data_IF_451728362010
#
_entry.id   IF_451728362010
#
_cell.length_a   1.000
_cell.length_b   1.000
_cell.length_c   1.000
_cell.angle_alpha   90.00
_cell.angle_beta   90.00
_cell.angle_gamma   90.00
#
_symmetry.space_group_name_H-M   'P 1'
#
loop_
_entity.id
_entity.type
_entity.pdbx_description
1 polymer ?
#
# COMPACT_ATOMS: atom_id res chain seq x y z
N UNK A 1 -4.07 -42.02 -68.41
CA UNK A 1 -3.95 -41.81 -66.91
C UNK A 1 -4.28 -40.34 -66.40
N UNK A 2 -5.13 -40.79 -65.76
CA UNK A 2 -6.17 -39.36 -65.54
C UNK A 2 -5.42 -39.10 -63.76
N UNK A 3 -4.45 -38.13 -63.75
CA UNK A 3 -4.21 -38.15 -62.10
C UNK A 3 -4.75 -36.96 -61.26
N UNK A 4 -5.62 -37.70 -60.45
CA UNK A 4 -6.67 -37.23 -59.76
C UNK A 4 -6.48 -35.63 -58.88
N UNK A 5 -6.09 -34.49 -59.32
CA UNK A 5 -6.30 -33.39 -58.73
C UNK A 5 -6.75 -33.18 -57.44
N UNK A 6 -7.76 -33.99 -56.83
CA UNK A 6 -8.10 -33.48 -55.67
C UNK A 6 -7.17 -34.23 -54.39
N UNK A 7 -6.13 -34.99 -54.95
CA UNK A 7 -5.00 -35.02 -54.08
C UNK A 7 -4.04 -34.07 -53.86
N UNK A 8 -3.67 -33.03 -54.76
CA UNK A 8 -2.09 -31.51 -54.35
C UNK A 8 -3.10 -30.76 -53.45
N UNK A 9 -4.21 -30.83 -53.63
CA UNK A 9 -5.00 -29.75 -53.05
C UNK A 9 -4.92 -29.93 -51.34
N UNK A 10 -5.80 -31.16 -51.26
CA UNK A 10 -5.72 -32.16 -49.67
C UNK A 10 -4.21 -31.85 -49.29
N UNK A 11 -3.10 -32.33 -49.49
CA UNK A 11 -1.77 -32.26 -49.08
C UNK A 11 -1.12 -30.87 -49.05
N UNK A 12 -1.67 -29.35 -50.18
CA UNK A 12 -0.85 -28.39 -49.14
C UNK A 12 -1.84 -27.83 -48.89
N UNK A 13 -2.79 -28.26 -48.17
CA UNK A 13 -3.88 -28.22 -46.90
C UNK A 13 -3.40 -28.51 -45.61
N UNK A 14 -2.96 -29.66 -45.99
CA UNK A 14 -2.24 -30.59 -44.88
C UNK A 14 -1.17 -29.39 -44.18
N UNK A 15 -0.07 -29.37 -45.40
CA UNK A 15 1.33 -28.97 -45.08
C UNK A 15 1.00 -27.20 -45.18
N UNK A 16 0.23 -26.49 -45.35
CA UNK A 16 0.06 -25.52 -44.52
C UNK A 16 -0.36 -25.58 -43.03
N UNK A 17 -1.80 -25.97 -42.72
CA UNK A 17 -2.08 -26.12 -41.37
C UNK A 17 -1.20 -26.61 -40.80
N UNK A 18 0.45 -27.96 -41.07
CA UNK A 18 1.21 -28.06 -40.22
C UNK A 18 2.23 -27.14 -40.16
N UNK A 19 2.35 -26.15 -41.01
CA UNK A 19 3.88 -24.92 -40.79
C UNK A 19 3.28 -23.94 -39.73
N UNK A 20 1.32 -23.83 -40.02
CA UNK A 20 1.27 -22.98 -38.90
C UNK A 20 1.24 -23.57 -37.74
N UNK A 21 1.35 -24.58 -37.58
CA UNK A 21 1.27 -25.35 -36.14
C UNK A 21 2.82 -25.68 -35.89
N UNK A 22 3.63 -25.62 -36.44
CA UNK A 22 5.48 -25.39 -35.94
C UNK A 22 5.85 -24.04 -36.01
N UNK A 23 5.08 -22.86 -36.25
CA UNK A 23 5.55 -21.92 -35.68
C UNK A 23 5.11 -21.01 -34.82
N UNK A 24 4.22 -21.83 -34.11
CA UNK A 24 3.14 -21.40 -32.71
C UNK A 24 4.06 -22.15 -31.63
N UNK A 25 5.16 -23.10 -31.63
CA UNK A 25 5.75 -23.90 -30.84
C UNK A 25 7.00 -23.03 -30.49
N UNK A 26 7.19 -21.73 -30.68
CA UNK A 26 8.32 -20.87 -30.22
C UNK A 26 7.66 -20.28 -29.10
N UNK A 27 8.30 -20.56 -27.82
CA UNK A 27 8.15 -19.98 -26.59
C UNK A 27 6.36 -18.82 -26.11
N UNK A 28 5.10 -19.52 -25.63
CA UNK A 28 4.25 -19.09 -26.14
C UNK A 28 4.24 -17.97 -24.45
N UNK A 29 5.12 -17.36 -24.04
CA UNK A 29 5.46 -16.32 -23.20
C UNK A 29 3.68 -15.73 -23.14
N UNK A 30 3.13 -15.83 -22.18
CA UNK A 30 1.55 -15.26 -22.67
C UNK A 30 1.24 -14.79 -20.70
N UNK A 31 0.12 -13.65 -21.39
CA UNK A 31 -0.58 -13.19 -20.05
C UNK A 31 -0.72 -14.02 -18.86
N UNK A 32 -1.41 -14.92 -19.22
CA UNK A 32 -1.66 -16.09 -18.13
C UNK A 32 -0.40 -16.56 -17.27
N UNK A 33 0.44 -16.93 -18.02
CA UNK A 33 1.54 -17.36 -17.51
C UNK A 33 2.79 -16.16 -16.92
N UNK A 34 2.78 -15.13 -16.59
CA UNK A 34 2.93 -13.94 -15.90
C UNK A 34 3.50 -14.03 -14.64
N UNK A 35 4.83 -14.32 -14.28
CA UNK A 35 5.00 -14.55 -13.21
C UNK A 35 4.92 -13.64 -11.70
N UNK A 36 4.88 -12.19 -12.32
CA UNK A 36 4.19 -11.00 -11.41
C UNK A 36 2.54 -11.39 -11.16
N UNK A 37 2.01 -11.50 -12.40
CA UNK A 37 0.34 -11.77 -11.66
C UNK A 37 -0.36 -12.01 -10.97
N UNK A 38 -0.03 -12.87 -10.35
CA UNK A 38 -0.69 -13.37 -9.15
C UNK A 38 -0.29 -12.93 -8.08
N UNK A 39 1.14 -12.48 -7.53
CA UNK A 39 1.44 -11.43 -6.60
C UNK A 39 0.80 -10.21 -6.60
N UNK A 40 0.54 -9.42 -7.51
CA UNK A 40 -0.29 -8.40 -7.71
C UNK A 40 -1.25 -8.75 -8.09
N UNK A 41 -2.22 -9.23 -8.46
CA UNK A 41 -3.61 -9.61 -8.50
C UNK A 41 -3.91 -9.46 -6.84
N UNK A 42 -3.30 -10.61 -6.11
CA UNK A 42 -3.67 -10.62 -4.33
C UNK A 42 -3.67 -9.35 -3.86
N UNK A 43 -3.16 -8.36 -3.95
CA UNK A 43 -2.57 -7.22 -3.71
C UNK A 43 -3.66 -6.56 -3.90
N UNK A 44 -4.14 -5.98 -5.14
CA UNK A 44 -5.10 -5.14 -5.46
C UNK A 44 -6.33 -5.57 -5.67
N UNK A 45 -6.65 -7.25 -5.30
CA UNK A 45 -7.94 -7.43 -4.65
C UNK A 45 -8.02 -7.69 -3.52
N UNK A 46 -6.80 -7.40 -2.77
CA UNK A 46 -7.45 -6.99 -1.37
C UNK A 46 -7.41 -5.43 -1.23
N UNK A 47 -6.65 -4.35 -1.47
CA UNK A 47 -6.73 -3.42 -1.30
C UNK A 47 -8.41 -2.81 -2.11
N UNK A 48 -8.82 -3.09 -2.97
CA UNK A 48 -9.87 -2.61 -3.77
C UNK A 48 -11.43 -3.45 -3.03
N UNK A 49 -10.75 -4.56 -2.57
CA UNK A 49 -12.25 -5.28 -1.80
C UNK A 49 -13.08 -4.56 -1.12
N UNK A 50 -13.16 -3.89 -0.87
CA UNK A 50 -13.86 -2.59 -0.05
C UNK A 50 -14.83 -1.18 -1.04
N UNK A 51 -14.31 -1.29 -2.25
CA UNK A 51 -14.83 -0.43 -3.04
C UNK A 51 -15.43 -1.20 -4.04
N UNK A 52 -16.77 -1.06 -4.15
CA UNK A 52 -17.52 -2.12 -4.90
C UNK A 52 -16.76 -1.66 -6.98
N UNK A 53 -17.34 -0.46 -6.78
CA UNK A 53 -16.38 -0.12 -8.34
C UNK A 53 -14.94 -0.69 -8.69
N UNK A 54 -14.00 -0.25 -7.22
CA UNK A 54 -13.32 -0.33 -7.72
C UNK A 54 -12.69 -1.57 -7.51
N UNK A 55 -13.45 -2.93 -6.90
CA UNK A 55 -13.36 -4.70 -6.96
C UNK A 55 -14.34 -5.11 -8.80
N UNK A 56 -15.26 -4.20 -9.13
CA UNK A 56 -15.86 -4.32 -10.43
C UNK A 56 -14.31 -4.60 -11.57
N UNK A 57 -13.87 -3.37 -11.33
CA UNK A 57 -13.16 -3.13 -12.53
C UNK A 57 -11.68 -3.70 -12.46
N UNK A 58 -11.31 -4.08 -11.17
CA UNK A 58 -9.83 -4.94 -11.12
C UNK A 58 -10.76 -6.46 -11.78
N UNK A 59 -11.65 -6.90 -11.26
CA UNK A 59 -12.58 -8.17 -11.76
C UNK A 59 -11.86 -8.12 -13.47
N UNK A 60 -12.74 -7.44 -13.84
CA UNK A 60 -12.59 -7.21 -15.58
C UNK A 60 -11.29 -7.00 -16.06
N UNK A 61 -10.34 -6.30 -15.68
CA UNK A 61 -8.94 -5.98 -16.03
C UNK A 61 -8.00 -7.31 -15.77
N UNK A 62 -8.17 -7.78 -15.04
CA UNK A 62 -7.30 -8.93 -14.27
C UNK A 62 -7.69 -9.83 -15.85
N UNK A 63 -9.32 -10.59 -15.61
CA UNK A 63 -9.62 -10.77 -16.88
C UNK A 63 -8.89 -10.60 -18.05
N UNK A 64 -9.09 -9.09 -18.68
CA UNK A 64 -8.72 -8.63 -19.90
C UNK A 64 -7.18 -9.21 -20.05
N UNK A 65 -6.37 -8.77 -18.88
CA UNK A 65 -4.38 -8.86 -18.73
C UNK A 65 -4.39 -10.52 -18.87
N UNK A 66 -5.25 -11.67 -18.48
CA UNK A 66 -5.02 -12.78 -18.51
C UNK A 66 -4.79 -13.42 -20.17
N UNK A 67 -6.07 -12.60 -20.90
CA UNK A 67 -6.46 -12.58 -22.52
C UNK A 67 -5.61 -11.79 -23.68
N UNK A 68 -4.95 -10.97 -22.51
CA UNK A 68 -4.54 -9.85 -23.33
C UNK A 68 -3.63 -10.82 -24.76
N UNK A 69 -2.96 -10.37 -25.82
CA UNK A 69 -1.95 -10.40 -26.49
C UNK A 69 -0.27 -9.55 -26.42
N UNK A 70 0.44 -9.71 -25.59
CA UNK A 70 1.30 -8.76 -25.73
C UNK A 70 1.72 -7.71 -26.32
N UNK A 71 1.98 -6.66 -26.34
CA UNK A 71 2.01 -5.50 -27.29
C UNK A 71 3.33 -4.45 -26.84
N UNK A 72 4.37 -4.02 -27.80
CA UNK A 72 4.92 -2.77 -27.28
C UNK A 72 4.28 -1.54 -26.90
N UNK A 73 4.89 -1.02 -25.38
CA UNK A 73 3.87 0.02 -25.22
C UNK A 73 5.03 1.09 -25.13
N UNK A 74 5.12 2.34 -25.24
CA UNK A 74 5.15 3.97 -24.98
C UNK A 74 5.26 3.88 -23.60
N UNK A 75 6.21 4.99 -22.89
CA UNK A 75 6.20 5.60 -21.79
C UNK A 75 5.20 6.15 -21.18
N UNK A 76 4.43 7.26 -22.00
CA UNK A 76 3.47 7.44 -22.14
C UNK A 76 1.95 6.28 -21.65
N UNK A 77 1.61 5.56 -22.74
CA UNK A 77 0.73 4.30 -22.40
C UNK A 77 1.04 4.06 -21.36
N UNK A 78 2.34 3.82 -20.72
CA UNK A 78 2.73 2.83 -19.54
C UNK A 78 2.24 4.12 -18.19
N UNK A 79 2.90 4.92 -18.29
CA UNK A 79 2.24 6.17 -17.18
C UNK A 79 3.17 6.14 -16.10
N UNK A 80 2.82 5.23 -14.71
CA UNK A 80 3.29 5.37 -13.67
C UNK A 80 4.99 4.19 -13.86
N UNK A 81 4.21 3.22 -14.71
CA UNK A 81 4.88 1.88 -14.84
C UNK A 81 5.73 1.85 -15.99
N UNK A 82 6.21 3.23 -16.58
CA UNK A 82 7.15 3.64 -17.48
C UNK A 82 8.23 2.96 -17.82
N UNK A 83 8.70 2.43 -17.10
CA UNK A 83 10.17 1.70 -16.50
C UNK A 83 10.22 0.06 -17.51
N UNK A 84 9.19 -0.01 -17.85
CA UNK A 84 8.34 -1.49 -18.63
C UNK A 84 8.66 -0.95 -19.81
N UNK A 85 8.32 0.32 -20.46
CA UNK A 85 8.16 0.69 -21.66
C UNK A 85 9.12 -0.07 -22.52
N UNK A 86 8.43 -0.20 -24.17
CA UNK A 86 9.85 -0.99 -25.39
C UNK A 86 9.48 -2.22 -25.07
N UNK A 87 8.80 -3.14 -24.24
CA UNK A 87 8.75 -4.00 -23.70
C UNK A 87 7.42 -5.20 -24.53
N UNK A 88 7.01 -6.38 -24.75
CA UNK A 88 5.95 -6.56 -25.15
C UNK A 88 5.34 -6.74 -24.10
N UNK A 89 4.21 -6.42 -23.37
CA UNK A 89 3.82 -5.76 -22.12
C UNK A 89 2.27 -6.11 -22.38
N UNK A 90 1.78 -6.99 -21.59
CA UNK A 90 0.29 -7.28 -21.21
C UNK A 90 -0.30 -6.34 -20.50
N UNK A 91 -0.23 -5.05 -19.90
CA UNK A 91 -0.19 -4.15 -19.69
C UNK A 91 -0.79 -3.39 -20.70
N UNK A 92 -2.26 -2.59 -19.92
CA UNK A 92 -2.66 -1.28 -20.87
C UNK A 92 -2.66 -0.02 -19.73
N UNK A 93 -2.99 0.99 -20.18
CA UNK A 93 -3.02 2.30 -19.43
C UNK A 93 -4.37 2.34 -18.83
N UNK A 94 -5.50 1.34 -18.59
CA UNK A 94 -6.20 1.06 -17.55
C UNK A 94 -5.79 0.27 -16.71
N UNK A 95 -5.19 -0.74 -16.51
CA UNK A 95 -3.87 -1.17 -15.44
C UNK A 95 -3.07 -0.42 -14.68
N UNK A 96 -2.41 0.45 -15.32
CA UNK A 96 -1.64 0.97 -15.02
C UNK A 96 -2.17 2.22 -13.80
N UNK A 97 -3.53 2.75 -14.71
CA UNK A 97 -4.19 3.58 -14.00
C UNK A 97 -4.96 2.54 -12.89
N UNK A 98 -5.60 1.63 -12.97
CA UNK A 98 -5.66 0.75 -11.79
C UNK A 98 -4.62 1.00 -10.60
N UNK A 99 -3.39 0.28 -11.17
CA UNK A 99 -2.42 0.51 -10.41
C UNK A 99 -2.20 1.84 -9.50
N UNK A 100 -2.22 3.17 -9.86
CA UNK A 100 -2.09 4.03 -9.23
C UNK A 100 -3.13 4.39 -8.15
N UNK A 101 -4.54 3.99 -8.45
CA UNK A 101 -5.06 4.55 -7.74
C UNK A 101 -5.07 3.51 -6.53
N UNK A 102 -4.69 2.26 -6.55
CA UNK A 102 -4.60 0.92 -5.83
C UNK A 102 -3.45 1.27 -4.66
N UNK A 103 -2.71 2.15 -5.16
CA UNK A 103 -1.34 2.16 -4.60
C UNK A 103 -1.72 2.94 -3.23
N UNK A 104 -2.46 4.46 -4.20
CA UNK A 104 -3.18 5.07 -2.95
C UNK A 104 -4.38 5.04 -2.09
N UNK A 105 -5.14 4.28 -2.39
CA UNK A 105 -5.99 3.42 -2.22
C UNK A 105 -5.39 2.63 -0.78
N UNK A 106 -4.13 2.06 -0.73
CA UNK A 106 -3.43 1.04 0.40
C UNK A 106 -3.30 2.01 1.44
N UNK A 107 -3.25 2.98 1.50
CA UNK A 107 -2.73 4.06 2.63
C UNK A 107 -3.85 4.51 3.19
N UNK A 108 -5.23 4.76 2.24
CA UNK A 108 -6.40 5.40 2.88
C UNK A 108 -6.69 4.58 4.64
N UNK A 109 -6.77 3.63 4.91
CA UNK A 109 -6.92 2.90 6.55
C UNK A 109 -5.84 3.27 7.50
N UNK A 110 -4.07 3.69 6.99
CA UNK A 110 -3.14 4.36 7.46
C UNK A 110 -3.38 5.59 8.00
N UNK A 111 -4.23 6.43 7.12
CA UNK A 111 -4.76 7.39 7.48
C UNK A 111 -5.92 7.60 8.46
N UNK A 112 -7.14 6.89 8.03
CA UNK A 112 -7.79 6.96 9.10
C UNK A 112 -7.72 6.16 10.31
N UNK A 113 -6.85 5.36 11.30
CA UNK A 113 -6.41 4.83 11.98
C UNK A 113 -6.41 5.95 13.08
N UNK A 114 -6.44 6.23 14.38
CA UNK A 114 -5.69 7.09 15.41
C UNK A 114 -4.44 6.85 15.68
N UNK A 115 -3.32 7.48 15.42
CA UNK A 115 -2.07 7.50 15.63
C UNK A 115 -1.90 7.25 16.88
N UNK A 116 0.11 6.83 17.77
CA UNK A 116 -0.06 7.16 18.87
C UNK A 116 -0.35 8.90 19.55
N UNK A 117 0.00 9.46 18.48
CA UNK A 117 -0.48 11.13 18.87
C UNK A 117 -1.80 11.15 19.11
N UNK A 118 -2.51 10.79 18.09
CA UNK A 118 -4.15 11.07 18.60
C UNK A 118 -4.44 10.27 19.88
N UNK A 119 -3.74 9.01 20.19
CA UNK A 119 -4.01 8.27 21.05
C UNK A 119 -3.84 8.78 22.71
N UNK A 120 -3.03 9.89 22.82
CA UNK A 120 -2.26 11.06 23.70
C UNK A 120 -3.40 11.55 24.47
N UNK A 121 -4.59 11.97 23.34
CA UNK A 121 -5.63 12.83 23.87
C UNK A 121 -6.52 12.39 24.57
N UNK A 122 -7.00 10.55 23.59
CA UNK A 122 -7.72 9.82 24.26
C UNK A 122 -7.46 9.13 25.64
N UNK A 123 -6.08 8.83 26.09
CA UNK A 123 -5.48 8.94 27.13
C UNK A 123 -5.35 10.20 28.12
N UNK A 124 -5.32 10.92 27.68
CA UNK A 124 -5.32 12.62 28.45
C UNK A 124 -7.02 12.33 28.84
N UNK A 125 -8.16 12.46 28.22
CA UNK A 125 -9.32 12.70 28.99
C UNK A 125 -9.78 11.15 29.82
N UNK A 126 -9.45 10.33 29.42
CA UNK A 126 -9.22 8.70 30.45
C UNK A 126 -9.26 9.25 31.66
N UNK A 127 -7.23 9.96 31.70
CA UNK A 127 -7.04 10.10 32.77
C UNK A 127 -7.31 11.28 33.63
N UNK A 128 -7.89 12.28 33.06
CA UNK A 128 -8.97 13.29 33.76
C UNK A 128 -10.13 12.83 33.98
N UNK A 129 -10.84 12.25 33.62
CA UNK A 129 -12.48 11.68 33.92
C UNK A 129 -11.23 10.72 35.49
N UNK A 130 -10.63 9.22 35.56
CA UNK A 130 -10.04 9.19 36.44
C UNK A 130 -10.06 9.30 37.60
N UNK A 131 -8.94 11.25 37.75
CA UNK A 131 -8.33 11.49 38.36
C UNK A 131 -8.68 12.62 39.03
N UNK A 132 -9.88 13.37 38.45
CA UNK A 132 -10.02 14.96 38.67
C UNK A 132 -11.53 14.68 39.15
N UNK A 133 -12.15 15.27 40.16
CA UNK A 133 -13.57 15.80 40.70
C UNK A 133 -14.18 16.65 39.30
N UNK A 134 -15.49 16.63 39.16
CA UNK A 134 -16.11 17.57 38.19
C UNK A 134 -15.95 19.05 39.20
N UNK A 135 -15.66 19.49 40.36
CA UNK A 135 -15.65 20.77 40.59
C UNK A 135 -14.26 21.59 40.58
N UNK A 136 -12.98 20.91 39.81
CA UNK A 136 -12.44 21.32 39.19
C UNK A 136 -11.94 21.23 37.56
N UNK A 137 -13.42 20.33 37.10
CA UNK A 137 -13.43 20.97 35.79
C UNK A 137 -14.29 21.69 34.59
N UNK A 138 -13.80 22.69 34.45
CA UNK A 138 -14.67 23.66 33.96
C UNK A 138 -15.34 23.54 32.68
N UNK A 139 -15.04 22.44 32.05
CA UNK A 139 -16.19 22.08 30.16
C UNK A 139 -15.86 20.75 30.75
N UNK A 140 -16.92 20.16 31.37
CA UNK A 140 -16.91 18.40 31.39
C UNK A 140 -18.36 18.22 31.03
N UNK A 141 -18.42 17.40 29.58
CA UNK A 141 -17.56 15.88 29.63
C UNK A 141 -16.58 16.78 28.63
N UNK A 142 -15.05 16.27 28.96
CA UNK A 142 -14.24 16.85 27.41
C UNK A 142 -14.22 15.82 26.61
N UNK A 143 -14.57 16.11 25.20
CA UNK A 143 -14.16 15.63 23.87
C UNK A 143 -13.08 15.60 23.09
N UNK A 144 -12.63 14.55 22.69
CA UNK A 144 -11.24 14.35 22.01
C UNK A 144 -11.49 15.77 20.49
N UNK A 145 -12.77 15.85 19.96
CA UNK A 145 -12.97 16.58 19.22
C UNK A 145 -12.53 17.79 19.33
N UNK A 146 -13.06 18.36 20.66
CA UNK A 146 -13.26 19.50 21.09
C UNK A 146 -11.69 20.02 21.54
N UNK A 147 -10.83 19.18 21.73
CA UNK A 147 -9.45 19.20 22.84
C UNK A 147 -8.79 19.82 21.48
N UNK A 148 -9.16 18.56 20.00
CA UNK A 148 -7.75 18.38 18.90
C UNK A 148 -8.34 19.80 17.62
N UNK A 149 -9.67 20.31 18.29
CA UNK A 149 -10.00 21.83 17.31
C UNK A 149 -9.41 22.97 17.92
N UNK A 150 -9.32 22.91 19.09
CA UNK A 150 -8.79 23.93 20.22
C UNK A 150 -7.62 24.75 19.74
N UNK A 151 -7.80 26.19 19.08
CA UNK A 151 -6.71 26.64 18.15
C UNK A 151 -6.00 27.16 19.60
N UNK A 152 -6.72 27.39 20.91
CA UNK A 152 -5.77 28.39 22.06
C UNK A 152 -4.98 27.61 22.30
N UNK A 153 -4.77 26.29 22.01
CA UNK A 153 -3.91 24.97 22.50
C UNK A 153 -2.96 24.82 21.12
N UNK A 154 -2.17 25.83 21.49
CA UNK A 154 -0.75 26.53 20.52
C UNK A 154 0.40 25.67 20.25
N UNK A 155 0.40 24.53 21.42
CA UNK A 155 1.60 23.46 21.24
C UNK A 155 0.86 22.44 21.00
N UNK A 156 -0.15 21.90 21.01
CA UNK A 156 -0.84 21.00 20.41
C UNK A 156 -1.25 21.00 19.18
N UNK A 157 -1.47 22.56 18.60
CA UNK A 157 -1.49 22.17 17.39
C UNK A 157 -0.29 22.43 16.63
N UNK A 158 0.86 23.11 16.90
CA UNK A 158 1.84 23.22 16.09
C UNK A 158 2.48 21.58 16.26
N UNK A 159 2.18 20.52 17.15
CA UNK A 159 3.14 19.88 17.81
C UNK A 159 2.00 18.54 16.46
N UNK A 160 0.79 18.87 16.76
CA UNK A 160 -0.10 18.19 15.21
C UNK A 160 0.22 18.33 14.21
N UNK A 161 0.19 19.64 13.63
CA UNK A 161 0.83 19.72 12.45
C UNK A 161 1.87 19.32 11.57
N UNK A 162 2.72 19.32 13.00
CA UNK A 162 4.21 18.78 12.45
C UNK A 162 3.84 17.09 12.40
N UNK A 163 3.65 16.32 13.14
CA UNK A 163 3.45 15.25 13.53
C UNK A 163 2.40 14.52 12.19
N UNK A 164 1.52 15.15 11.52
CA UNK A 164 0.42 14.96 10.22
C UNK A 164 1.83 14.83 8.98
N UNK A 165 2.21 15.69 9.22
CA UNK A 165 3.38 15.97 7.83
C UNK A 165 4.36 14.24 8.16
N UNK A 166 4.62 14.29 9.41
CA UNK A 166 5.47 13.00 9.17
C UNK A 166 4.37 11.88 8.87
N UNK A 167 3.74 11.83 9.47
CA UNK A 167 2.57 10.40 8.78
C UNK A 167 1.84 10.68 7.17
N UNK A 168 2.11 11.92 6.80
CA UNK A 168 1.51 12.01 5.26
C UNK A 168 3.17 11.57 4.41
N UNK A 169 4.32 11.92 5.07
CA UNK A 169 5.50 11.52 4.40
C UNK A 169 5.87 9.72 4.77
N UNK A 170 5.26 9.29 5.83
CA UNK A 170 5.22 7.95 5.73
C UNK A 170 3.92 7.14 4.76
N UNK A 171 3.17 7.64 4.68
CA UNK A 171 2.16 7.12 3.24
C UNK A 171 2.55 7.46 1.77
N UNK A 172 3.42 8.44 2.20
CA UNK A 172 3.60 8.29 0.65
C UNK A 172 4.58 7.48 0.20
N UNK A 173 5.88 6.80 1.40
CA UNK A 173 6.94 6.01 0.92
C UNK A 173 6.12 4.36 0.90
N UNK A 174 5.19 4.20 1.47
CA UNK A 174 4.08 3.04 1.76
C UNK A 174 3.87 2.90 0.16
N UNK A 175 2.61 4.09 -0.11
CA UNK A 175 2.13 4.31 -1.52
C UNK A 175 3.40 4.10 -2.75
N UNK A 176 4.32 4.52 -2.72
CA UNK A 176 5.59 4.81 -3.80
C UNK A 176 6.26 3.45 -4.25
N UNK A 177 6.13 2.61 -2.90
CA UNK A 177 6.91 1.37 -2.82
C UNK A 177 6.08 0.38 -3.47
N UNK A 178 4.57 0.31 -3.22
CA UNK A 178 3.58 -0.05 -3.31
C UNK A 178 2.92 -0.21 -5.06
N UNK A 179 3.49 1.23 -5.17
CA UNK A 179 3.40 1.32 -7.11
C UNK A 179 4.12 0.58 -7.51
N UNK A 180 5.20 0.43 -7.49
CA UNK A 180 6.11 0.04 -8.27
C UNK A 180 6.74 -1.52 -8.38
N UNK A 181 5.88 -2.28 -6.88
CA UNK A 181 5.50 -3.44 -6.63
C UNK A 181 4.58 -4.08 -7.54
N UNK A 182 3.32 -3.56 -7.56
CA UNK A 182 2.68 -3.51 -8.91
C UNK A 182 2.72 -3.15 -10.31
N UNK A 183 3.81 -2.49 -10.32
CA UNK A 183 3.95 -2.55 -11.80
C UNK A 183 4.61 -3.20 -11.96
N UNK A 184 5.44 -4.11 -11.43
CA UNK A 184 6.37 -5.71 -12.16
C UNK A 184 4.90 -6.35 -13.12
N UNK A 185 3.84 -6.44 -13.14
CA UNK A 185 2.99 -6.74 -13.77
C UNK A 185 2.91 -6.44 -15.29
N UNK A 186 3.82 -4.80 -15.31
CA UNK A 186 3.67 -4.46 -16.70
C UNK A 186 5.35 -5.05 -17.50
N UNK A 187 5.85 -5.37 -16.64
CA UNK A 187 7.45 -6.68 -17.16
C UNK A 187 6.70 -7.25 -19.01
N UNK A 188 7.99 -6.86 -19.63
CA UNK A 188 7.69 -7.82 -21.08
C UNK A 188 7.27 -9.26 -20.73
N UNK A 189 6.95 -10.00 -21.16
CA UNK A 189 6.64 -11.34 -21.05
C UNK A 189 7.80 -12.09 -21.28
N UNK A 190 8.81 -11.45 -22.28
CA UNK A 190 9.73 -11.95 -22.69
C UNK A 190 11.04 -11.51 -21.88
N UNK A 191 10.61 -10.55 -21.03
CA UNK A 191 12.01 -9.70 -20.19
C UNK A 191 11.23 -10.43 -18.51
N UNK A 192 10.35 -11.35 -18.05
CA UNK A 192 10.00 -10.92 -17.03
C UNK A 192 10.92 -12.31 -16.13
N UNK A 193 11.70 -13.11 -16.85
CA UNK A 193 12.90 -13.67 -15.73
C UNK A 193 14.16 -12.81 -15.83
N UNK A 194 14.29 -11.61 -16.43
CA UNK A 194 15.21 -10.72 -16.15
C UNK A 194 14.70 -10.16 -14.55
N UNK A 195 13.61 -10.24 -14.26
CA UNK A 195 13.07 -9.28 -13.43
C UNK A 195 12.74 -9.77 -11.90
N UNK A 196 12.59 -11.41 -11.96
CA UNK A 196 12.38 -12.44 -10.82
C UNK A 196 13.53 -13.54 -10.84
N UNK A 197 13.71 -14.06 -9.59
CA UNK A 197 14.82 -15.11 -9.88
C UNK A 197 13.60 -16.42 -9.93
N UNK A 198 14.49 -17.43 -10.25
CA UNK A 198 14.20 -18.40 -9.63
C UNK A 198 12.89 -19.11 -9.08
N UNK A 199 13.24 -19.05 -7.89
CA UNK A 199 12.35 -18.71 -6.72
C UNK A 199 11.22 -17.44 -6.85
N UNK A 200 10.87 -17.20 -7.74
CA UNK A 200 9.59 -15.84 -8.28
C UNK A 200 10.05 -14.67 -7.17
N UNK A 201 11.02 -14.14 -6.62
CA UNK A 201 11.30 -13.06 -6.00
C UNK A 201 11.40 -12.44 -7.20
N UNK A 202 10.81 -10.41 -6.72
CA UNK A 202 11.36 -9.93 -7.60
C UNK A 202 12.76 -9.37 -7.47
N UNK A 203 13.65 -9.18 -8.34
CA UNK A 203 14.69 -8.86 -8.11
C UNK A 203 15.00 -6.63 -8.11
N UNK A 204 15.46 -6.48 -7.08
CA UNK A 204 14.74 -5.27 -6.70
C UNK A 204 16.42 -4.46 -6.40
N UNK A 205 16.32 -3.20 -7.19
CA UNK A 205 17.67 -2.27 -6.82
C UNK A 205 17.91 -2.14 -5.51
N UNK A 206 19.40 -1.78 -4.47
CA UNK A 206 19.31 -1.66 -3.83
C UNK A 206 19.03 -0.01 -3.40
N UNK A 207 19.04 1.01 -4.42
CA UNK A 207 18.85 2.09 -4.51
C UNK A 207 17.23 2.25 -4.45
N UNK A 208 15.85 1.65 -4.62
CA UNK A 208 14.96 1.18 -4.03
C UNK A 208 14.57 0.90 -2.71
N UNK A 209 15.49 0.12 -1.99
CA UNK A 209 15.34 -0.56 -0.57
C UNK A 209 15.78 0.94 0.38
N UNK A 210 16.86 1.25 -0.24
CA UNK A 210 17.38 2.59 0.44
C UNK A 210 16.51 3.96 0.91
N UNK A 211 16.04 4.07 -0.40
CA UNK A 211 14.92 5.51 0.02
C UNK A 211 13.95 5.11 0.55
N UNK A 212 13.34 3.82 0.27
CA UNK A 212 11.86 3.41 0.58
C UNK A 212 12.67 2.96 2.50
N UNK A 213 13.69 2.88 2.96
CA UNK A 213 14.09 2.69 4.56
C UNK A 213 14.40 4.12 4.64
N UNK A 214 14.97 4.64 3.88
CA UNK A 214 15.57 6.12 4.52
C UNK A 214 14.16 6.66 4.73
N UNK A 215 12.91 6.80 3.89
CA UNK A 215 11.81 8.13 3.91
C UNK A 215 10.93 7.41 5.25
N UNK A 216 11.11 5.98 5.19
CA UNK A 216 10.05 5.62 6.55
C UNK A 216 10.96 5.49 7.70
N UNK A 217 11.70 5.63 7.77
CA UNK A 217 12.73 5.67 8.86
C UNK A 217 12.69 7.45 9.26
N UNK A 218 13.02 8.06 8.62
CA UNK A 218 12.93 9.85 8.86
C UNK A 218 11.39 10.15 9.58
N UNK A 219 10.41 9.35 8.69
CA UNK A 219 8.92 9.69 8.57
C UNK A 219 8.71 9.14 10.42
N UNK A 220 9.23 7.80 10.50
CA UNK A 220 8.70 7.26 12.12
C UNK A 220 9.75 8.00 13.04
N UNK A 221 11.37 8.03 13.08
CA UNK A 221 12.16 9.07 13.85
C UNK A 221 11.25 10.42 13.69
N UNK A 222 10.98 11.40 12.58
CA UNK A 222 10.23 12.02 13.01
C UNK A 222 8.66 11.98 14.00
N UNK A 223 8.16 11.50 13.66
CA UNK A 223 7.11 10.60 14.49
C UNK A 223 7.33 10.64 15.80
N UNK A 224 8.21 10.02 16.30
CA UNK A 224 8.66 9.50 18.14
C UNK A 224 9.03 10.42 18.37
N UNK A 225 9.73 11.72 17.71
CA UNK A 225 9.71 12.90 18.57
C UNK A 225 9.11 13.65 19.36
N UNK A 226 7.58 13.43 18.75
CA UNK A 226 6.59 14.00 19.58
C UNK A 226 5.87 12.83 21.21
N UNK A 227 6.47 12.26 21.00
CA UNK A 227 6.36 11.44 21.80
C UNK A 227 7.27 11.08 23.09
N UNK A 228 7.95 11.85 22.96
CA UNK A 228 9.12 12.03 23.48
C UNK A 228 8.66 12.40 25.52
N UNK A 229 9.05 11.73 26.38
CA UNK A 229 8.44 12.12 28.11
C UNK A 229 8.31 13.83 27.88
N UNK A 230 9.75 15.06 27.62
CA UNK A 230 9.36 15.72 27.24
C UNK A 230 8.23 16.63 26.75
N UNK A 231 8.04 16.10 25.19
CA UNK A 231 7.00 16.84 24.39
C UNK A 231 5.94 16.69 25.10
N UNK A 232 5.12 15.26 25.80
CA UNK A 232 4.45 14.39 26.27
C UNK A 232 4.41 15.74 27.68
N UNK A 233 5.26 15.79 28.25
CA UNK A 233 5.35 16.54 29.59
C UNK A 233 4.49 18.34 29.09
N UNK A 234 5.23 18.60 28.14
CA UNK A 234 4.60 20.00 27.34
C UNK A 234 3.85 20.29 27.02
N UNK A 235 2.96 19.14 26.56
CA UNK A 235 1.37 19.08 25.35
C UNK A 235 0.28 19.26 26.74
N UNK A 236 0.85 18.09 27.64
CA UNK A 236 -0.28 17.62 28.68
C UNK A 236 -0.11 18.20 29.91
N UNK A 237 0.61 19.27 30.14
CA UNK A 237 0.89 21.25 30.91
C UNK A 237 -0.02 22.14 30.26
N UNK A 238 0.04 22.51 28.83
CA UNK A 238 -1.32 22.51 27.96
C UNK A 238 -2.58 22.78 27.90
N UNK A 239 -2.10 20.37 28.11
CA UNK A 239 -3.76 20.44 28.46
C UNK A 239 -4.69 20.77 29.80
N UNK A 240 -3.75 20.58 30.94
CA UNK A 240 -4.02 21.09 32.48
C UNK A 240 -4.47 22.15 32.73
N UNK A 241 -3.41 23.08 31.59
CA UNK A 241 -4.11 24.46 32.31
C UNK A 241 -5.24 25.44 31.48
N UNK A 242 -5.39 24.71 30.77
CA UNK A 242 -7.22 25.26 29.90
C UNK A 242 -7.81 24.30 30.34
N UNK A 243 -8.08 22.89 31.35
CA UNK A 243 -8.96 22.09 31.33
C UNK A 243 -9.07 22.09 33.21
N UNK A 244 -8.07 22.26 33.68
CA UNK A 244 -7.84 21.63 35.10
C UNK A 244 -8.26 23.24 35.76
N UNK A 245 -9.15 23.22 36.10
CA UNK A 245 -8.55 24.82 37.42
C UNK A 245 -7.45 24.43 38.75
N UNK A 246 -6.98 25.53 38.53
CA UNK A 246 -5.99 26.18 39.89
C UNK A 246 -5.15 25.07 40.19
N UNK A 247 -4.35 24.43 38.78
CA UNK A 247 -3.62 23.32 38.42
C UNK A 247 -3.27 22.40 40.07
N UNK A 248 -4.34 22.08 39.99
CA UNK A 248 -4.78 20.64 41.67
C UNK A 248 -3.90 19.94 41.31
N UNK A 249 -3.77 19.23 42.62
CA UNK A 249 -2.84 17.59 42.55
C UNK A 249 -3.23 16.45 42.00
N UNK A 250 -4.67 17.44 41.01
CA UNK A 250 -5.24 15.74 40.09
C UNK A 250 -4.67 15.89 38.50
N UNK A 251 -4.22 17.63 38.81
CA UNK A 251 -3.31 17.53 37.37
C UNK A 251 -1.92 17.08 37.35
N UNK A 252 -1.36 17.04 38.32
CA UNK A 252 0.12 16.21 38.45
C UNK A 252 -0.19 14.72 37.91
N UNK A 253 -1.02 14.17 39.03
CA UNK A 253 -1.39 12.86 38.59
C UNK A 253 -1.46 12.55 37.24
N UNK A 254 -2.66 13.07 36.64
CA UNK A 254 -2.39 13.11 34.91
C UNK A 254 -1.38 12.89 34.13
N UNK A 255 -0.58 13.72 34.54
CA UNK A 255 0.48 14.05 33.99
C UNK A 255 1.47 12.81 34.36
N UNK A 256 1.32 12.37 35.62
CA UNK A 256 2.56 11.30 36.03
C UNK A 256 1.87 9.67 35.37
N UNK A 257 0.72 9.56 35.70
CA UNK A 257 0.24 8.54 34.99
C UNK A 257 0.03 8.60 32.96
N UNK A 258 -0.17 10.10 32.39
CA UNK A 258 0.55 9.66 30.86
C UNK A 258 1.59 9.48 30.82
N UNK A 259 2.83 10.27 31.59
CA UNK A 259 3.98 9.78 30.98
C UNK A 259 4.43 8.29 31.55
N UNK A 260 3.80 7.57 32.15
CA UNK A 260 3.88 6.26 32.78
C UNK A 260 3.22 5.21 31.26
N UNK A 261 2.27 5.54 31.19
CA UNK A 261 1.61 4.86 29.94
C UNK A 261 2.54 5.06 28.72
N UNK A 262 3.25 6.22 28.30
CA UNK A 262 4.09 6.31 27.13
C UNK A 262 5.35 6.26 26.94
N UNK A 263 5.51 5.84 28.61
CA UNK A 263 7.17 5.80 28.61
C UNK A 263 7.94 4.39 27.51
N UNK A 264 7.31 3.65 27.21
CA UNK A 264 6.99 2.29 25.88
C UNK A 264 6.37 2.15 24.75
N UNK A 265 6.32 3.89 24.24
CA UNK A 265 5.03 3.54 23.34
C UNK A 265 5.78 3.23 22.18
N UNK A 266 6.38 1.93 21.84
CA UNK A 266 6.99 1.77 20.64
C UNK A 266 7.27 2.18 19.00
N UNK A 267 7.18 3.10 18.71
CA UNK A 267 6.89 4.04 17.90
C UNK A 267 8.49 4.05 16.94
N UNK A 268 8.79 2.80 16.84
CA UNK A 268 10.74 2.57 16.23
C UNK A 268 10.93 1.64 15.39
N UNK A 269 11.28 1.74 14.24
CA UNK A 269 11.30 0.99 13.14
C UNK A 269 12.43 0.00 13.60
N UNK A 270 11.94 -1.63 14.58
CA UNK A 270 12.77 -2.17 14.83
C UNK A 270 11.97 -3.61 15.62
N UNK A 271 12.51 -4.56 14.61
CA UNK A 271 11.37 -5.76 14.89
C UNK A 271 12.42 -6.47 16.11
N UNK A 272 13.25 -6.17 17.09
CA UNK A 272 13.66 -6.42 18.56
C UNK A 272 14.65 -7.57 18.05
N UNK A 273 14.85 -8.00 16.70
CA UNK A 273 16.16 -9.27 16.50
C UNK A 273 17.08 -7.95 15.63
N UNK A 274 17.17 -6.92 15.73
CA UNK A 274 18.41 -6.43 15.13
C UNK A 274 18.39 -5.72 13.51
N UNK A 275 16.92 -6.37 13.12
CA UNK A 275 16.24 -5.98 12.11
C UNK A 275 15.57 -4.89 11.89
N UNK A 276 15.23 -4.05 10.90
CA UNK A 276 13.63 -3.57 11.03
C UNK A 276 12.07 -4.14 10.72
N UNK A 277 11.58 -3.19 10.98
CA UNK A 277 9.70 -3.60 10.98
C UNK A 277 9.91 -3.12 9.18
N UNK A 278 9.55 -2.32 8.66
CA UNK A 278 9.52 -2.07 7.54
C UNK A 278 11.10 -2.08 6.80
N UNK A 279 10.88 -3.07 6.37
CA UNK A 279 11.84 -3.94 5.31
C UNK A 279 11.59 -3.24 3.79
N UNK A 280 12.40 -3.05 3.21
CA UNK A 280 12.20 -2.47 1.53
C UNK A 280 12.69 -3.75 0.82
N UNK A 281 12.77 -5.08 1.42
CA UNK A 281 12.61 -6.26 1.09
C UNK A 281 11.28 -7.40 0.88
N UNK A 282 10.17 -6.53 1.52
CA UNK A 282 8.74 -7.11 1.72
C UNK A 282 7.80 -6.44 0.98
N UNK A 283 7.57 -6.60 -0.58
CA UNK A 283 7.18 -5.91 -1.57
C UNK A 283 5.67 -6.65 -2.27
N UNK A 284 5.76 -7.29 -1.74
CA UNK A 284 4.08 -8.18 -1.98
C UNK A 284 3.40 -8.45 -0.69
N UNK A 285 4.13 -9.15 0.39
CA UNK A 285 3.72 -9.40 1.46
C UNK A 285 3.21 -9.19 2.56
N UNK A 286 2.72 -9.24 3.53
CA UNK A 286 2.24 -8.54 4.51
C UNK A 286 3.02 -7.93 5.44
N UNK A 287 2.85 -6.69 4.89
CA UNK A 287 4.26 -5.72 5.74
C UNK A 287 3.15 -4.61 6.87
N UNK A 288 1.97 -5.36 7.20
CA UNK A 288 1.32 -4.89 8.23
C UNK A 288 2.02 -4.07 9.44
N UNK A 289 2.60 -4.74 9.97
CA UNK A 289 3.42 -4.34 11.34
C UNK A 289 4.37 -3.06 10.65
N UNK A 290 4.75 -2.59 9.66
CA UNK A 290 5.40 -1.41 9.47
C UNK A 290 4.24 -0.56 9.00
N UNK A 291 3.34 -1.14 8.49
CA UNK A 291 2.09 0.13 8.30
C UNK A 291 1.21 0.57 9.37
N UNK A 292 1.49 -0.39 10.79
CA UNK A 292 0.52 -0.14 12.04
C UNK A 292 1.77 0.70 13.09
N UNK A 293 3.24 0.94 12.28
CA UNK A 293 3.89 1.66 13.32
C UNK A 293 3.81 3.05 14.26
N UNK A 294 2.89 3.80 13.01
CA UNK A 294 2.59 4.90 13.97
C UNK A 294 1.44 5.06 15.06
N UNK A 295 0.83 4.18 14.57
CA UNK A 295 -0.39 3.31 15.72
C UNK A 295 0.59 3.57 17.18
N UNK A 296 1.53 3.04 17.32
CA UNK A 296 2.36 2.76 18.65
C UNK A 296 1.79 1.55 19.18
N UNK A 297 1.71 1.16 20.21
CA UNK A 297 1.11 -0.37 21.11
C UNK A 297 -0.46 0.15 21.10
N UNK A 298 -0.90 -1.13 20.11
CA UNK A 298 -2.35 -1.44 20.33
C UNK A 298 -2.90 -1.39 21.48
N UNK A 299 -2.31 -1.49 22.81
CA UNK A 299 -3.43 -1.06 23.81
C UNK A 299 -2.95 -0.02 24.59
N UNK A 300 -2.66 1.09 24.14
CA UNK A 300 -2.12 2.36 24.49
C UNK A 300 -3.33 3.29 25.26
N UNK A 301 -4.64 2.63 24.14
CA UNK A 301 -5.87 3.53 24.94
C UNK A 301 -6.34 2.26 26.01
N UNK A 302 -6.01 0.76 25.99
CA UNK A 302 -7.04 -0.14 26.74
C UNK A 302 -6.54 -0.07 28.20
N UNK A 303 -5.23 0.02 29.05
CA UNK A 303 -4.67 0.00 29.66
C UNK A 303 -4.82 0.47 31.00
N UNK A 304 -6.28 0.29 31.80
CA UNK A 304 -6.53 0.48 33.22
C UNK A 304 -5.78 -0.76 34.22
N UNK A 305 -5.56 -1.77 33.96
CA UNK A 305 -5.23 -3.21 34.71
C UNK A 305 -3.97 -3.47 34.67
N UNK A 306 -3.00 -4.17 35.20
CA UNK A 306 -1.85 -4.46 36.15
C UNK A 306 -1.00 -4.91 34.31
N UNK A 307 0.02 -4.25 33.85
CA UNK A 307 1.12 -5.03 33.31
C UNK A 307 1.21 -6.47 33.79
N UNK A 308 0.85 -7.48 33.39
CA UNK A 308 1.48 -9.17 33.28
C UNK A 308 0.70 -9.48 32.00
N UNK A 309 1.21 -9.29 31.21
CA UNK A 309 1.43 -10.46 29.92
C UNK A 309 1.21 -9.27 28.48
N UNK A 310 2.74 -8.95 27.67
CA UNK A 310 3.55 -9.07 26.67
C UNK A 310 4.57 -10.03 26.14
N UNK A 311 4.38 -11.04 25.39
CA UNK A 311 5.25 -11.34 24.00
C UNK A 311 5.16 -11.94 23.10
N UNK A 312 3.93 -12.69 23.63
CA UNK A 312 4.31 -14.05 22.61
C UNK A 312 2.95 -14.27 21.29
N UNK A 313 2.08 -13.97 20.97
CA UNK A 313 1.15 -13.76 20.12
C UNK A 313 1.44 -12.96 18.83
N UNK A 314 1.95 -11.60 19.17
CA UNK A 314 1.69 -10.96 17.96
C UNK A 314 2.96 -11.08 17.15
N UNK A 315 4.24 -11.34 18.38
CA UNK A 315 5.51 -11.56 17.71
C UNK A 315 5.74 -13.01 16.91
N UNK A 316 5.35 -13.91 16.97
CA UNK A 316 5.06 -15.14 15.57
C UNK A 316 4.22 -14.86 14.60
N UNK A 317 3.66 -14.48 14.49
CA UNK A 317 3.28 -13.31 12.82
C UNK A 317 4.16 -12.64 12.48
N UNK A 318 5.19 -11.84 13.01
CA UNK A 318 6.44 -11.29 12.70
C UNK A 318 7.39 -11.95 12.05
N UNK A 319 7.65 -13.13 12.70
CA UNK A 319 8.62 -14.63 12.41
C UNK A 319 8.37 -14.75 11.18
N UNK A 320 7.37 -14.94 10.24
CA UNK A 320 7.06 -15.76 9.18
C UNK A 320 6.94 -14.78 7.96
N UNK A 321 7.41 -13.69 7.85
CA UNK A 321 7.77 -12.90 6.58
C UNK A 321 8.89 -13.56 5.80
N UNK A 322 8.43 -14.07 4.56
CA UNK A 322 9.63 -14.79 3.73
C UNK A 322 9.80 -13.52 3.03
N UNK A 323 10.82 -13.10 2.68
CA UNK A 323 11.25 -11.89 1.68
C UNK A 323 10.63 -12.77 0.19
N UNK A 324 9.77 -11.81 -0.23
CA UNK A 324 9.27 -12.11 -1.59
C UNK A 324 10.14 -11.24 -2.96
N UNK A 325 10.91 -10.78 -2.26
CA UNK A 325 12.37 -9.70 -3.09
C UNK A 325 13.60 -10.17 -3.02
N UNK A 326 14.12 -9.81 -3.76
CA UNK A 326 15.50 -10.07 -3.22
C UNK A 326 16.52 -8.45 -4.43
N UNK A 327 17.99 -8.37 -3.41
CA UNK A 327 18.30 -7.35 -3.78
C UNK A 327 19.66 -8.02 -5.15
N UNK A 328 19.18 -7.21 -6.24
CA UNK A 328 20.13 -7.21 -7.38
C UNK A 328 20.61 -6.30 -7.64
N UNK A 329 22.08 -5.84 -8.32
CA UNK A 329 22.57 -4.92 -9.08
C UNK A 329 22.11 -4.78 -9.99
N UNK A 330 21.33 -5.20 -10.75
CA UNK A 330 20.24 -4.73 -11.97
C UNK A 330 18.75 -5.04 -11.56
N UNK A 331 18.83 -4.66 -10.48
CA UNK A 331 17.58 -5.23 -9.66
C UNK A 331 16.35 -4.08 -10.18
N UNK A 332 15.39 -3.94 -10.14
CA UNK A 332 14.16 -2.74 -10.93
C UNK A 332 14.23 -1.67 -9.73
N UNK A 333 14.02 -0.27 -10.54
CA UNK A 333 13.54 0.37 -8.86
C UNK A 333 12.01 0.26 -9.08
N UNK A 334 11.92 0.13 -7.83
CA UNK A 334 10.32 0.13 -7.49
C UNK A 334 9.97 1.17 -6.27
N UNK A 335 10.86 2.24 -5.63
CA UNK A 335 10.27 3.25 -5.36
C UNK A 335 9.71 4.44 -6.15
N UNK A 336 8.51 4.78 -6.85
CA UNK A 336 8.11 5.36 -7.38
C UNK A 336 6.72 6.04 -7.47
N UNK A 337 7.12 7.49 -7.41
CA UNK A 337 6.29 8.59 -7.09
C UNK A 337 5.34 8.44 -8.03
N UNK A 338 4.01 9.05 -7.57
CA UNK A 338 3.09 9.46 -8.53
C UNK A 338 2.35 11.23 -7.77
N UNK A 339 1.78 11.82 -8.74
CA UNK A 339 0.81 12.92 -8.58
C UNK A 339 -0.55 12.86 -7.42
N UNK A 340 -0.83 11.81 -7.73
CA UNK A 340 -1.86 11.47 -7.08
C UNK A 340 -1.29 11.03 -5.43
N UNK A 341 -0.48 10.96 -5.21
CA UNK A 341 0.33 10.66 -3.61
C UNK A 341 0.45 12.49 -3.12
N UNK A 342 0.07 13.53 -3.89
CA UNK A 342 -0.30 14.82 -3.03
C UNK A 342 -1.65 15.17 -2.49
N UNK A 343 -2.71 13.73 -2.79
CA UNK A 343 -4.19 13.59 -2.65
C UNK A 343 -3.69 12.88 -0.92
N UNK A 344 -3.14 12.60 -0.17
CA UNK A 344 -2.62 12.12 0.63
C UNK A 344 -2.98 12.97 2.16
N UNK A 345 -3.69 13.29 2.63
CA UNK A 345 -4.15 14.21 4.08
C UNK A 345 -3.48 13.26 5.48
N UNK A 346 -3.55 14.00 6.34
CA UNK A 346 -3.66 13.49 7.91
C UNK A 346 -4.81 12.55 7.99
N UNK A 347 -6.23 12.74 7.53
CA UNK A 347 -7.11 11.78 7.93
C UNK A 347 -7.45 11.03 6.72
N UNK A 348 -7.16 11.01 5.57
CA UNK A 348 -7.02 9.98 4.25
C UNK A 348 -8.63 10.66 3.69
N UNK A 349 -8.75 12.07 3.41
CA UNK A 349 -9.84 12.59 2.86
C UNK A 349 -9.97 12.89 1.56
N UNK A 350 -8.57 13.28 1.47
CA UNK A 350 -8.47 13.56 0.21
C UNK A 350 -8.32 12.37 -1.17
N UNK A 351 -8.17 10.66 0.02
CA UNK A 351 -7.71 9.76 -0.78
C UNK A 351 -9.68 9.43 -1.00
N UNK A 352 -9.81 9.72 -1.98
CA UNK A 352 -10.80 9.42 -3.14
C UNK A 352 -10.76 8.13 -4.00
N UNK A 353 -11.63 7.23 -3.85
CA UNK A 353 -11.46 6.07 -4.74
C UNK A 353 -12.20 6.72 -6.22
N UNK A 354 -11.46 7.31 -6.99
CA UNK A 354 -11.19 7.45 -8.50
C UNK A 354 -11.21 6.70 -9.57
N UNK A 355 -12.04 5.96 -10.11
CA UNK A 355 -11.89 5.17 -11.26
C UNK A 355 -12.36 5.47 -12.27
N UNK A 356 -13.19 6.86 -13.00
CA UNK A 356 -12.96 7.66 -13.89
C UNK A 356 -11.83 7.77 -14.69
N UNK A 357 -12.21 7.50 -15.68
CA UNK A 357 -11.57 7.29 -17.39
C UNK A 357 -10.17 5.44 -17.21
N UNK A 358 -10.55 4.44 -16.42
CA UNK A 358 -10.70 3.69 -16.37
C UNK A 358 -12.01 2.86 -17.46
N UNK A 359 -11.37 2.57 -18.66
CA UNK A 359 -12.38 1.77 -19.70
C UNK A 359 -12.17 0.47 -19.42
N UNK A 360 -13.29 0.03 -19.28
CA UNK A 360 -13.51 -1.61 -19.23
C UNK A 360 -14.14 -2.74 -20.45
N UNK A 361 -14.54 -1.72 -21.41
CA UNK A 361 -15.38 -2.22 -22.66
C UNK A 361 -14.50 -2.43 -23.74
N UNK A 362 -13.49 -3.14 -23.17
CA UNK A 362 -12.10 -3.44 -24.56
C UNK A 362 -12.58 -5.00 -24.34
N UNK A 363 -13.58 -5.88 -25.49
CA UNK A 363 -13.84 -7.69 -25.22
C UNK A 363 -15.06 -7.74 -25.74
N UNK A 364 -15.85 -7.16 -27.15
CA UNK A 364 -16.63 -8.18 -27.36
C UNK A 364 -16.86 -7.44 -28.88
N UNK A 365 -16.43 -6.73 -29.19
CA UNK A 365 -16.17 -6.37 -30.02
C UNK A 365 -15.63 -7.18 -31.63
N UNK A 366 -14.25 -7.59 -31.12
CA UNK A 366 -13.51 -8.51 -31.92
C UNK A 366 -13.56 -10.17 -32.09
N UNK A 367 -14.73 -10.57 -31.45
CA UNK A 367 -14.81 -11.91 -31.26
C UNK A 367 -16.18 -12.17 -32.65
N UNK A 368 -16.93 -10.97 -32.76
CA UNK A 368 -18.37 -11.29 -33.45
C UNK A 368 -17.95 -10.97 -35.15
N UNK A 369 -16.35 -10.15 -35.11
CA UNK A 369 -16.29 -9.70 -36.51
C UNK A 369 -15.55 -11.00 -37.25
N UNK A 370 -15.16 -12.02 -36.31
CA UNK A 370 -14.10 -13.37 -36.88
C UNK A 370 -15.18 -14.32 -37.02
N UNK A 371 -16.48 -14.60 -36.03
CA UNK A 371 -17.50 -15.41 -36.54
C UNK A 371 -18.29 -14.83 -37.48
N UNK A 372 -18.67 -13.85 -37.78
CA UNK A 372 -19.32 -13.07 -39.52
C UNK A 372 -18.15 -13.28 -40.66
N UNK A 373 -17.15 -13.21 -40.36
CA UNK A 373 -16.15 -13.62 -41.45
C UNK A 373 -16.03 -14.78 -41.90
N UNK A 374 -15.88 -15.81 -41.01
CA UNK A 374 -16.29 -17.34 -41.47
C UNK A 374 -17.17 -17.92 -41.67
N UNK A 375 -18.56 -17.33 -41.27
CA UNK A 375 -19.52 -17.45 -41.88
C UNK A 375 -19.88 -17.38 -43.71
N UNK A 376 -19.42 -15.85 -44.00
CA UNK A 376 -18.99 -15.24 -45.10
C UNK A 376 -18.10 -16.27 -46.23
N UNK A 377 -17.59 -16.84 -45.76
CA UNK A 377 -16.26 -18.07 -46.47
C UNK A 377 -17.16 -19.17 -45.95
N UNK A 378 -17.93 -19.70 -45.49
CA UNK A 378 -18.71 -20.81 -45.59
C UNK A 378 -20.00 -21.12 -46.09
N UNK A 379 -20.72 -19.53 -46.69
CA UNK A 379 -21.65 -19.69 -47.57
C UNK A 379 -20.80 -18.76 -48.73
#
# INVERSE_FOLDING_TARGET
MKYNTNSKTKLFILFAVSAISITVAANNDTCSSHLAFAKARSILTYVLNSDSQGKQKNDVLQKQFQNANPTNKTKEELGVCFQYANQNTCCDQNIVKLIDQAALLKVKPLQQSKSAFQKLISVYIAQVNKNCTSNVLPSSPLNFDDIFKNSTLKILQSNRTAQANCKINFAKAISSFTRGALCSICAGVEKVNDYFNDQGQLKISQSSVNIFQQQTDQAISCFSSFLTASNIEIIVKELNAAYIKNNNICGQNVLTNIKAIFANSKVLNNDGKGGKICKGTTVFGDNSACEKVLQGDSNLEYNNLRFLRFDDQDMNRLLQSVEDSVVDPNGVNIYITSNNDNQIDENGNGIMANFDGINTNFGLNKTIGALFGLIYFLF
#
